data_IF_796333489877
#
_entry.id   IF_796333489877
#
_cell.length_a   1.000
_cell.length_b   1.000
_cell.length_c   1.000
_cell.angle_alpha   90.00
_cell.angle_beta   90.00
_cell.angle_gamma   90.00
#
_symmetry.space_group_name_H-M   'P 1'
#
loop_
_entity.id
_entity.type
_entity.pdbx_description
1 polymer ?
#
# COMPACT_ATOMS: atom_id res chain seq x y z
N UNK A 1 -15.85 -8.69 -16.75
CA UNK A 1 -16.16 -8.58 -14.98
C UNK A 1 -15.26 -9.75 -14.55
N UNK A 2 -13.73 -9.56 -14.05
CA UNK A 2 -12.87 -10.43 -13.57
C UNK A 2 -12.84 -10.18 -12.20
N UNK A 3 -12.68 -11.17 -11.44
CA UNK A 3 -13.01 -11.16 -9.91
C UNK A 3 -12.11 -10.73 -9.23
N UNK A 4 -11.93 -9.71 -8.31
CA UNK A 4 -11.00 -9.57 -7.51
C UNK A 4 -11.43 -10.40 -6.15
N UNK A 5 -10.66 -11.81 -5.86
CA UNK A 5 -10.93 -12.59 -4.88
C UNK A 5 -10.72 -11.87 -3.38
N UNK A 6 -11.84 -11.71 -2.65
CA UNK A 6 -11.35 -11.07 -1.72
C UNK A 6 -11.01 -12.33 -0.08
N UNK A 7 -10.76 -12.30 0.43
CA UNK A 7 -10.53 -13.45 1.29
C UNK A 7 -11.78 -13.39 2.80
N UNK A 8 -12.37 -14.65 2.98
CA UNK A 8 -13.44 -14.70 3.87
C UNK A 8 -12.74 -14.72 4.77
N UNK A 9 -13.74 -13.50 5.87
CA UNK A 9 -13.80 -12.65 7.12
C UNK A 9 -14.01 -13.91 8.56
N UNK A 10 -14.08 -14.77 8.25
CA UNK A 10 -14.66 -15.64 9.65
C UNK A 10 -13.17 -16.15 10.94
N UNK A 11 -11.88 -15.58 10.03
CA UNK A 11 -10.87 -15.68 10.64
C UNK A 11 -10.02 -15.38 11.56
N UNK A 12 -10.95 -14.37 12.33
CA UNK A 12 -10.66 -12.86 13.27
C UNK A 12 -10.03 -13.44 14.23
N UNK A 13 -10.48 -14.82 15.66
CA UNK A 13 -10.44 -14.80 16.85
C UNK A 13 -9.25 -15.72 17.00
N UNK A 14 -8.36 -16.57 16.31
CA UNK A 14 -7.22 -17.25 16.72
C UNK A 14 -5.79 -16.59 16.21
N UNK A 15 -6.12 -14.63 16.11
CA UNK A 15 -5.16 -14.34 15.88
C UNK A 15 -4.29 -13.45 16.94
N UNK A 16 -4.98 -13.35 18.23
CA UNK A 16 -4.88 -12.52 19.55
C UNK A 16 -3.84 -13.75 20.09
N UNK A 17 -3.27 -15.10 20.16
CA UNK A 17 -2.66 -15.55 21.05
C UNK A 17 -1.06 -15.77 20.35
N UNK A 18 -0.63 -15.26 18.84
CA UNK A 18 0.48 -15.79 18.26
C UNK A 18 1.49 -14.38 18.13
N UNK A 19 0.67 -13.36 18.76
CA UNK A 19 1.43 -12.06 18.84
C UNK A 19 2.20 -11.81 19.92
N UNK A 20 1.59 -12.69 21.14
CA UNK A 20 2.73 -12.81 22.39
C UNK A 20 4.21 -14.14 21.99
N UNK A 21 3.77 -14.57 20.98
CA UNK A 21 5.07 -15.54 21.67
C UNK A 21 6.25 -15.96 20.68
N UNK A 22 5.87 -15.21 19.04
CA UNK A 22 6.80 -14.85 18.46
C UNK A 22 7.62 -13.59 17.63
N UNK A 23 8.96 -13.15 18.37
CA UNK A 23 9.58 -12.35 17.68
C UNK A 23 8.86 -10.71 17.90
N UNK A 24 8.65 -10.33 19.11
CA UNK A 24 8.97 -8.59 19.48
C UNK A 24 9.85 -8.18 18.85
N UNK A 25 11.13 -8.98 19.12
CA UNK A 25 12.28 -8.71 18.18
C UNK A 25 12.50 -7.75 16.73
N UNK A 26 11.92 -8.38 15.90
CA UNK A 26 11.87 -8.53 14.21
C UNK A 26 10.62 -7.57 13.85
N UNK A 27 9.46 -7.07 14.39
CA UNK A 27 8.87 -6.21 14.53
C UNK A 27 9.50 -5.05 14.81
N UNK A 28 10.56 -5.13 15.84
CA UNK A 28 10.81 -3.39 16.75
C UNK A 28 12.19 -3.52 15.37
N UNK A 29 12.47 -3.88 15.21
CA UNK A 29 13.63 -4.08 14.40
C UNK A 29 13.51 -2.99 12.64
N UNK A 30 12.54 -3.66 12.13
CA UNK A 30 11.93 -3.35 11.55
C UNK A 30 10.91 -1.65 11.38
N UNK A 31 10.60 -1.35 12.90
CA UNK A 31 10.34 -0.01 13.19
C UNK A 31 11.33 0.57 13.28
N UNK A 32 12.12 0.45 13.80
CA UNK A 32 13.41 1.18 14.47
C UNK A 32 14.29 2.23 13.13
N UNK A 33 14.40 1.12 11.68
CA UNK A 33 15.40 1.44 10.87
C UNK A 33 14.67 2.24 9.74
N UNK A 34 13.23 2.51 9.69
CA UNK A 34 12.75 2.94 8.06
C UNK A 34 11.37 2.74 7.88
N UNK A 35 10.54 3.31 9.02
CA UNK A 35 9.59 4.84 9.15
C UNK A 35 9.92 5.96 9.83
N UNK A 36 9.90 6.91 9.72
CA UNK A 36 10.33 8.20 10.33
C UNK A 36 9.23 8.49 11.43
N UNK A 37 9.36 9.44 12.25
CA UNK A 37 7.88 9.58 13.21
C UNK A 37 6.71 10.01 12.63
N UNK A 38 7.14 10.60 11.58
CA UNK A 38 6.18 11.65 10.89
C UNK A 38 5.33 10.56 10.29
N UNK A 39 5.50 9.09 9.63
CA UNK A 39 4.67 8.38 9.00
C UNK A 39 3.83 7.68 10.58
N UNK A 40 4.70 7.11 11.33
CA UNK A 40 3.89 7.02 12.38
C UNK A 40 2.65 7.54 13.20
N UNK A 41 3.34 9.22 13.14
CA UNK A 41 1.85 9.99 13.63
C UNK A 41 1.04 10.18 12.99
N UNK A 42 1.64 10.39 11.66
CA UNK A 42 0.42 10.19 10.75
C UNK A 42 -0.95 9.33 10.30
N UNK A 43 -0.23 8.67 10.68
CA UNK A 43 -1.06 7.14 11.23
C UNK A 43 -1.81 7.18 12.34
N UNK A 44 -1.25 7.42 13.40
CA UNK A 44 -1.80 7.20 13.90
C UNK A 44 -3.18 8.85 14.35
N UNK A 45 -2.99 9.60 13.34
CA UNK A 45 -4.09 10.68 13.45
C UNK A 45 -5.09 9.97 12.16
N UNK A 46 -4.94 9.00 11.94
CA UNK A 46 -5.57 8.52 10.19
C UNK A 46 -5.63 6.77 10.24
N UNK A 47 -6.38 6.35 11.45
CA UNK A 47 -6.14 5.03 10.93
C UNK A 47 -7.18 4.12 10.76
N UNK A 48 -8.03 4.74 9.82
CA UNK A 48 -9.58 4.31 9.41
C UNK A 48 -9.21 3.14 7.69
N UNK A 49 -7.96 3.48 7.40
CA UNK A 49 -8.23 2.50 5.88
C UNK A 49 -7.87 1.18 6.28
N UNK A 50 -8.85 0.73 5.46
CA UNK A 50 -8.77 -1.23 5.55
C UNK A 50 -8.06 -1.72 4.21
N UNK A 51 -7.54 -0.67 3.56
CA UNK A 51 -6.30 -1.35 2.47
C UNK A 51 -5.50 -0.46 2.41
N UNK A 52 -4.16 -0.92 2.15
CA UNK A 52 -3.02 0.35 1.29
C UNK A 52 -2.58 0.34 0.42
N UNK A 53 -2.43 0.95 -0.85
CA UNK A 53 -2.19 0.91 -2.27
C UNK A 53 -0.63 1.49 -2.34
N UNK A 54 0.21 0.26 -3.31
CA UNK A 54 1.73 0.72 -3.64
C UNK A 54 1.51 2.06 -5.34
N UNK A 55 1.45 2.93 -4.70
CA UNK A 55 1.06 3.78 -5.88
C UNK A 55 2.06 4.00 -7.14
N UNK A 56 3.16 3.70 -6.74
CA UNK A 56 4.07 3.18 -7.78
C UNK A 56 3.86 2.35 -8.70
N UNK A 57 4.19 1.06 -8.24
CA UNK A 57 3.75 -0.37 -8.73
C UNK A 57 2.66 -0.46 -9.34
N UNK A 58 1.70 0.01 -9.05
CA UNK A 58 0.05 -0.04 -9.53
C UNK A 58 0.12 1.11 -10.72
N UNK A 59 0.42 2.34 -10.51
CA UNK A 59 0.76 3.24 -11.51
C UNK A 59 1.72 2.65 -12.57
N UNK A 60 2.73 1.44 -12.77
CA UNK A 60 3.86 1.81 -13.34
C UNK A 60 3.00 -0.14 -14.00
N UNK A 61 2.18 -0.83 -13.91
CA UNK A 61 1.92 -1.50 -14.07
C UNK A 61 1.63 -1.99 -15.57
N UNK A 62 2.21 -2.93 -16.18
CA UNK A 62 1.87 -3.02 -17.92
C UNK A 62 2.12 -1.69 -18.70
N UNK A 63 3.05 -0.52 -18.34
CA UNK A 63 3.42 0.33 -18.59
C UNK A 63 4.76 -0.15 -19.44
N UNK A 64 5.33 -1.24 -19.76
CA UNK A 64 6.48 -1.38 -20.64
C UNK A 64 6.52 -1.27 -21.96
N UNK A 65 5.87 -0.25 -22.54
CA UNK A 65 6.43 0.13 -23.90
C UNK A 65 7.13 1.28 -24.55
N UNK A 66 6.88 1.33 -25.35
CA UNK A 66 8.12 2.85 -25.81
C UNK A 66 7.81 4.03 -25.15
N UNK A 67 6.46 4.61 -25.35
CA UNK A 67 5.79 5.56 -24.69
C UNK A 67 5.43 5.47 -23.54
N UNK A 68 5.80 4.42 -22.67
CA UNK A 68 5.02 3.65 -21.38
C UNK A 68 5.49 4.93 -20.25
N UNK A 69 4.74 5.00 -19.48
CA UNK A 69 5.20 6.09 -18.69
C UNK A 69 3.57 5.79 -16.93
N UNK A 70 4.44 6.01 -16.22
CA UNK A 70 3.05 6.22 -14.79
C UNK A 70 1.42 6.36 -15.40
N UNK A 71 0.44 5.86 -14.75
CA UNK A 71 -0.63 6.02 -15.03
C UNK A 71 -1.39 6.68 -14.16
N UNK A 72 -1.81 7.34 -13.85
CA UNK A 72 -2.72 7.78 -12.90
C UNK A 72 -4.01 7.14 -13.00
N UNK A 73 -5.07 7.34 -14.30
CA UNK A 73 -5.75 6.82 -14.58
C UNK A 73 -6.21 5.65 -14.16
N UNK A 74 -5.11 4.80 -14.06
CA UNK A 74 -4.93 2.91 -13.64
C UNK A 74 -4.91 2.94 -12.19
N UNK A 75 -4.19 4.25 -11.57
CA UNK A 75 -4.23 4.06 -10.14
C UNK A 75 -5.44 4.31 -9.59
N UNK A 76 -6.08 5.40 -10.04
CA UNK A 76 -7.60 6.15 -9.65
C UNK A 76 -8.64 5.09 -9.68
N UNK A 77 -8.98 4.28 -11.00
CA UNK A 77 -9.84 2.55 -11.31
C UNK A 77 -9.78 2.05 -10.45
N UNK A 78 -8.06 1.90 -9.29
CA UNK A 78 -7.89 0.82 -8.72
C UNK A 78 -8.37 1.21 -7.19
N UNK A 79 -8.20 2.99 -7.37
CA UNK A 79 -8.68 3.67 -5.64
C UNK A 79 -10.13 3.32 -5.99
N UNK A 80 -10.62 4.06 -6.79
CA UNK A 80 -12.22 3.36 -6.91
C UNK A 80 -13.15 2.09 -6.71
N UNK A 81 -12.19 1.58 -7.33
CA UNK A 81 -12.75 -0.08 -6.94
C UNK A 81 -13.17 -0.38 -5.88
N UNK A 82 -11.74 -0.23 -4.73
CA UNK A 82 -11.31 -0.17 -3.80
C UNK A 82 -12.43 0.22 -2.77
N UNK A 83 -12.69 1.36 -2.78
CA UNK A 83 -13.55 2.19 -2.49
C UNK A 83 -14.77 2.03 -2.36
N UNK A 84 -15.08 0.92 -3.65
CA UNK A 84 -16.74 0.68 -4.07
C UNK A 84 -17.32 -0.73 -3.33
N UNK A 85 -16.23 -1.30 -3.22
CA UNK A 85 -15.92 -2.61 -2.36
C UNK A 85 -15.72 -2.81 -1.10
N UNK A 86 -15.08 -2.00 -0.14
CA UNK A 86 -15.27 -1.50 0.81
C UNK A 86 -16.53 -1.19 1.53
N UNK A 87 -17.18 -0.58 0.63
CA UNK A 87 -18.65 0.34 1.47
C UNK A 87 -18.51 1.47 1.15
N UNK A 88 -17.71 2.31 1.14
CA UNK A 88 -17.27 3.89 0.88
C UNK A 88 -16.09 4.08 1.75
N UNK A 89 -14.96 3.41 2.35
CA UNK A 89 -13.93 3.47 2.82
C UNK A 89 -12.67 3.76 1.52
N UNK A 90 -12.54 4.69 1.90
CA UNK A 90 -11.37 5.25 0.81
C UNK A 90 -9.74 4.48 1.01
N UNK A 91 -9.05 3.82 0.29
CA UNK A 91 -7.78 3.10 0.55
C UNK A 91 -6.55 4.37 0.61
N UNK A 92 -5.66 4.12 1.79
CA UNK A 92 -4.60 4.89 1.73
C UNK A 92 -3.35 4.68 0.34
N UNK A 93 -3.18 5.89 -0.31
CA UNK A 93 -2.14 5.86 -1.83
C UNK A 93 -1.14 6.17 -0.64
N UNK A 94 0.14 5.17 -1.29
CA UNK A 94 1.41 5.61 -0.79
C UNK A 94 2.33 5.65 -2.05
N UNK A 95 3.13 6.67 -2.37
CA UNK A 95 3.85 7.07 -3.49
C UNK A 95 5.25 8.02 -2.60
N UNK A 96 6.02 7.82 -4.24
CA UNK A 96 7.13 8.57 -3.78
C UNK A 96 7.04 10.24 -3.88
N UNK A 97 7.57 11.40 -3.42
CA UNK A 97 7.10 12.39 -3.61
C UNK A 97 7.72 13.19 -5.30
N UNK A 98 8.61 12.65 -5.80
CA UNK A 98 8.80 12.66 -6.85
C UNK A 98 7.81 12.49 -8.13
N UNK A 99 7.18 11.59 -7.63
CA UNK A 99 5.73 10.47 -8.39
C UNK A 99 5.04 12.12 -8.22
N UNK A 100 4.51 11.97 -6.95
CA UNK A 100 3.49 13.34 -6.69
C UNK A 100 4.01 14.58 -7.10
N UNK A 101 5.25 15.32 -7.11
CA UNK A 101 5.66 16.42 -7.75
C UNK A 101 5.21 16.21 -9.03
N UNK A 102 5.43 15.40 -10.11
CA UNK A 102 5.05 15.21 -11.54
C UNK A 102 3.88 15.21 -11.61
N UNK A 103 2.94 14.90 -11.15
CA UNK A 103 1.45 14.81 -10.84
C UNK A 103 0.65 16.21 -10.66
N UNK A 104 1.06 16.76 -9.72
CA UNK A 104 1.03 18.17 -9.22
C UNK A 104 1.19 19.08 -10.20
N UNK A 105 2.13 19.13 -10.90
CA UNK A 105 2.98 19.74 -11.82
C UNK A 105 2.23 20.07 -12.94
N UNK A 106 1.67 18.64 -13.72
CA UNK A 106 0.61 18.71 -14.70
C UNK A 106 -0.68 18.87 -14.48
N UNK A 107 -1.55 19.87 -14.79
CA UNK A 107 -2.80 20.24 -15.12
C UNK A 107 -3.62 19.50 -15.13
N UNK A 108 -3.48 18.43 -16.39
CA UNK A 108 -4.36 17.54 -16.15
C UNK A 108 -4.72 16.22 -14.88
N UNK A 109 -3.75 16.43 -14.31
CA UNK A 109 -3.88 15.25 -12.73
C UNK A 109 -4.15 15.95 -12.11
N UNK A 110 -3.98 17.31 -11.62
CA UNK A 110 -3.79 18.47 -10.29
C UNK A 110 -4.70 18.27 -9.74
N UNK A 111 -6.13 18.20 -10.29
CA UNK A 111 -7.10 18.32 -9.85
C UNK A 111 -7.10 17.01 -8.86
N UNK A 112 -7.27 15.86 -9.59
CA UNK A 112 -7.13 14.37 -8.51
C UNK A 112 -6.33 14.75 -7.59
N UNK A 113 -5.05 14.63 -7.93
CA UNK A 113 -4.29 15.04 -7.04
C UNK A 113 -4.78 15.54 -5.11
N UNK A 114 -5.11 16.98 -6.05
CA UNK A 114 -6.04 17.56 -4.87
C UNK A 114 -7.37 17.08 -4.12
N UNK A 115 -7.97 16.42 -4.32
CA UNK A 115 -9.25 15.79 -4.18
C UNK A 115 -8.77 14.55 -4.03
N UNK A 116 -7.69 13.63 -3.72
CA UNK A 116 -6.61 12.82 -2.60
C UNK A 116 -6.29 13.25 -1.41
N UNK A 117 -5.85 14.07 -1.46
CA UNK A 117 -5.07 15.18 -0.56
C UNK A 117 -5.85 16.03 0.48
N UNK A 118 -7.46 16.24 -0.29
CA UNK A 118 -8.37 16.97 0.56
C UNK A 118 -9.47 15.55 1.43
N UNK A 119 -9.34 14.30 0.50
CA UNK A 119 -9.46 13.15 1.42
C UNK A 119 -8.91 12.45 2.22
N UNK A 120 -7.62 13.13 2.17
CA UNK A 120 -6.52 12.52 3.26
C UNK A 120 -5.86 11.32 2.54
N UNK A 121 -6.09 10.94 1.32
CA UNK A 121 -6.34 9.37 1.07
C UNK A 121 -4.67 9.09 0.37
N UNK A 122 -4.08 10.25 0.49
CA UNK A 122 -2.61 10.13 -0.33
C UNK A 122 -1.79 10.31 0.85
N UNK A 123 -0.23 9.34 0.64
CA UNK A 123 0.81 9.82 2.00
C UNK A 123 1.99 9.79 0.66
N UNK A 124 2.66 10.85 0.24
CA UNK A 124 3.61 11.04 -0.59
C UNK A 124 5.00 10.97 0.69
N UNK A 125 5.65 9.92 0.09
CA UNK A 125 7.06 9.47 0.86
C UNK A 125 8.32 10.19 0.70
N UNK A 126 9.05 10.67 1.78
CA UNK A 126 9.83 11.99 1.41
C UNK A 126 11.21 11.57 0.88
N UNK A 127 12.03 12.22 -0.10
CA UNK A 127 13.06 12.02 -1.37
C UNK A 127 14.44 11.15 -0.50
N UNK A 128 14.49 10.30 -1.11
CA UNK A 128 16.29 9.60 -0.57
C UNK A 128 15.84 8.13 0.54
N UNK A 129 14.50 8.11 0.44
CA UNK A 129 13.70 6.77 1.16
C UNK A 129 13.29 5.64 0.01
N UNK A 130 13.46 4.66 0.36
CA UNK A 130 12.74 3.53 -0.37
C UNK A 130 11.09 3.66 0.23
N UNK A 131 10.12 4.17 -0.96
CA UNK A 131 8.34 4.17 -0.62
C UNK A 131 8.58 2.50 -0.33
N UNK A 132 8.95 1.35 -0.32
CA UNK A 132 8.50 0.36 0.11
C UNK A 132 8.54 0.03 1.24
N UNK A 133 9.00 0.34 2.40
CA UNK A 133 8.72 0.65 3.62
C UNK A 133 7.53 0.70 4.19
N UNK A 134 7.14 2.19 3.64
CA UNK A 134 5.93 2.90 4.09
C UNK A 134 4.44 2.30 3.75
N UNK A 135 4.53 2.10 2.45
CA UNK A 135 3.56 1.07 2.22
C UNK A 135 3.44 -0.30 3.02
N UNK A 136 4.57 -1.27 3.54
CA UNK A 136 4.56 -2.22 4.04
C UNK A 136 4.26 -1.83 5.91
N UNK A 137 4.82 -0.89 6.39
CA UNK A 137 4.42 -0.74 7.24
C UNK A 137 3.26 -0.03 8.10
N UNK A 138 2.68 0.41 7.03
CA UNK A 138 1.16 1.01 7.36
C UNK A 138 0.24 -0.13 6.89
N UNK A 139 0.13 -1.25 6.20
CA UNK A 139 -0.18 -2.36 5.68
C UNK A 139 -0.11 -3.33 7.32
N UNK A 140 1.19 -3.21 7.66
CA UNK A 140 1.33 -4.02 8.63
C UNK A 140 0.76 -3.42 10.32
N UNK A 141 1.07 -2.17 10.24
CA UNK A 141 0.45 -1.65 11.26
C UNK A 141 -1.04 -1.40 11.55
N UNK A 142 -1.62 -1.38 10.68
CA UNK A 142 -3.09 -0.91 10.68
C UNK A 142 -3.70 -2.73 9.94
N UNK A 143 -3.21 -3.34 10.03
CA UNK A 143 -3.61 -5.10 10.21
C UNK A 143 -4.25 -5.14 8.69
N UNK A 144 -4.46 -4.51 7.89
CA UNK A 144 -5.17 -4.14 6.64
C UNK A 144 -5.26 -4.90 5.02
N UNK A 145 -5.38 -4.50 4.19
CA UNK A 145 -5.03 -5.41 3.04
C UNK A 145 -3.55 -4.08 2.32
N UNK A 146 -2.94 -4.98 1.74
CA UNK A 146 -1.71 -4.29 0.82
C UNK A 146 -2.01 -4.49 -0.59
N UNK A 147 -2.16 -3.61 -1.43
CA UNK A 147 -2.25 -3.74 -3.18
C UNK A 147 -1.16 -3.30 -3.67
N UNK A 148 -0.83 -4.42 -3.80
CA UNK A 148 0.84 -4.30 -4.70
C UNK A 148 1.26 -5.79 -5.57
N UNK A 149 1.77 -5.84 -6.95
CA UNK A 149 1.62 -6.23 -8.26
C UNK A 149 3.57 -6.74 -7.67
N UNK A 150 4.28 -6.18 -6.42
CA UNK A 150 5.39 -6.47 -5.99
C UNK A 150 5.48 -7.75 -5.65
N UNK A 151 6.49 -8.73 -6.28
CA UNK A 151 6.76 -10.12 -5.05
C UNK A 151 7.14 -9.90 -3.79
N UNK A 152 8.09 -8.68 -3.34
CA UNK A 152 8.96 -8.53 -1.91
C UNK A 152 9.88 -10.03 -2.44
N UNK A 153 10.69 -9.99 -3.81
CA UNK A 153 11.95 -10.87 -3.51
C UNK A 153 12.64 -10.07 -3.12
N UNK A 154 13.16 -8.98 -2.10
CA UNK A 154 14.35 -8.57 -2.42
C UNK A 154 14.90 -8.92 -1.07
N UNK A 155 15.99 -9.32 -1.24
CA UNK A 155 17.03 -10.27 0.30
C UNK A 155 16.50 -9.18 1.33
N UNK A 156 16.29 -7.55 1.61
CA UNK A 156 16.24 -6.55 2.30
C UNK A 156 14.63 -7.40 3.05
N UNK A 157 13.84 -8.05 1.75
CA UNK A 157 12.23 -8.54 2.99
C UNK A 157 12.68 -9.99 3.50
N UNK A 158 13.67 -10.66 3.41
CA UNK A 158 14.12 -11.83 4.08
C UNK A 158 14.71 -11.84 5.09
N UNK A 159 15.03 -10.05 5.87
CA UNK A 159 15.18 -9.80 6.79
C UNK A 159 14.23 -10.17 7.78
N UNK A 160 12.95 -10.04 7.54
CA UNK A 160 11.59 -10.21 7.89
C UNK A 160 11.21 -11.14 8.44
N UNK A 161 11.99 -12.69 8.85
CA UNK A 161 11.86 -13.70 9.03
C UNK A 161 10.75 -15.01 7.96
N UNK A 162 11.55 -15.14 7.00
CA UNK A 162 10.93 -16.00 6.08
C UNK A 162 9.55 -16.41 6.35
N UNK A 163 9.22 -17.14 7.24
CA UNK A 163 7.96 -18.02 7.29
C UNK A 163 6.87 -17.21 8.04
N UNK A 164 7.05 -16.35 8.81
CA UNK A 164 5.97 -15.07 9.17
C UNK A 164 5.52 -14.47 7.77
N UNK A 165 6.71 -13.33 7.00
CA UNK A 165 6.26 -13.12 5.96
C UNK A 165 5.47 -13.49 5.14
N UNK A 166 6.40 -14.43 4.71
CA UNK A 166 5.05 -15.45 3.95
C UNK A 166 3.78 -15.90 4.44
N UNK A 167 3.78 -15.87 5.46
CA UNK A 167 1.91 -15.91 5.57
C UNK A 167 1.37 -15.02 5.64
N UNK A 168 1.90 -13.58 5.98
CA UNK A 168 1.47 -12.64 6.02
C UNK A 168 1.08 -11.86 4.73
N UNK A 169 2.04 -12.42 4.13
CA UNK A 169 1.79 -11.90 2.43
C UNK A 169 0.38 -12.71 1.65
N UNK A 170 0.41 -13.99 2.16
CA UNK A 170 -0.14 -14.68 1.57
C UNK A 170 -1.71 -14.09 2.13
N UNK A 171 -2.00 -13.46 3.39
CA UNK A 171 -3.20 -13.07 3.78
C UNK A 171 -3.25 -11.82 3.57
N UNK A 172 -2.87 -11.20 3.01
CA UNK A 172 -2.93 -9.33 3.37
C UNK A 172 -2.33 -8.80 1.83
N UNK A 173 -1.25 -9.71 1.11
CA UNK A 173 -1.20 -9.01 -0.27
C UNK A 173 -2.36 -9.46 -1.71
N UNK A 174 -2.83 -8.24 -2.28
CA UNK A 174 -4.17 -8.01 -2.89
C UNK A 174 -3.33 -7.79 -4.41
N UNK A 175 -3.08 -8.74 -5.28
CA UNK A 175 -2.72 -8.54 -6.66
C UNK A 175 -3.64 -8.09 -7.69
N UNK A 176 -3.53 -6.78 -8.51
CA UNK A 176 -4.57 -6.40 -9.41
C UNK A 176 -4.23 -7.39 -10.80
N UNK A 177 -5.03 -8.11 -11.46
CA UNK A 177 -5.26 -8.84 -12.09
C UNK A 177 -5.20 -7.76 -14.06
N UNK A 178 -4.50 -7.45 -14.43
CA UNK A 178 -5.07 -6.73 -15.83
C UNK A 178 -5.39 -5.33 -15.64
N UNK A 179 -5.32 -4.46 -16.93
CA UNK A 179 -5.39 -2.92 -17.03
C UNK A 179 -7.31 -2.92 -16.39
N UNK A 180 -7.45 -1.82 -15.29
CA UNK A 180 -8.77 -1.65 -15.47
C UNK A 180 -9.03 -0.98 -16.19
N UNK A 181 -10.17 -1.05 -17.00
CA UNK A 181 -10.91 -0.33 -18.27
C UNK A 181 -11.48 0.77 -18.41
#
# INVERSE_FOLDING_TARGET
MKKIKVANPVFFYVFNLIIFGATLLCVHIVILIFPNVLIKDWLDKHAEYEAIVDGANIGLYQQNFADGGFSPSQLDAVVKELYNKSGGKWPLVVMHYRRFRGLVENPSYRKLVEEWMDKGILYATPSGSNDDWYWLYAAVKLKCLLVTNDEMRDHIFELLGSSFFFKWKDRHQVCVLGRPD
#
